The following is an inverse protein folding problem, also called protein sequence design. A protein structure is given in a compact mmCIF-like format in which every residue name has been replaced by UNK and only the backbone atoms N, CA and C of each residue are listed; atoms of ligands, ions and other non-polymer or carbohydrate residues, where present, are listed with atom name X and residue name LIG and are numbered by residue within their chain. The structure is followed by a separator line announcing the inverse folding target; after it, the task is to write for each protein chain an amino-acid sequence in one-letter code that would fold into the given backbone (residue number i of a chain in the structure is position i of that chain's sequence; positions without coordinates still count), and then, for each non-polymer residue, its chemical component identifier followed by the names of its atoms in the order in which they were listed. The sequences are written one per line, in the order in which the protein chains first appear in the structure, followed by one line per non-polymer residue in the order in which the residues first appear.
data_IF_593287937169
#
_entry.id   IF_593287937169
#
_cell.length_a   1.000
_cell.length_b   1.000
_cell.length_c   1.000
_cell.angle_alpha   90.00
_cell.angle_beta   90.00
_cell.angle_gamma   90.00
#
_symmetry.space_group_name_H-M   'P 1'
#
loop_
_entity.id
_entity.type
_entity.pdbx_description
1 polymer ?
#
# COMPACT_ATOMS: atom_id res chain seq x y z
N UNK A 1 -24.76 0.47 1.22
CA UNK A 1 -24.84 -0.58 2.09
C UNK A 1 -23.65 -0.33 2.82
N UNK A 2 -23.67 -0.44 4.54
CA UNK A 2 -22.53 -0.25 5.06
C UNK A 2 -22.05 -1.45 6.22
N UNK A 3 -21.09 -1.95 5.98
CA UNK A 3 -20.47 -2.86 7.08
C UNK A 3 -19.30 -2.54 6.81
N UNK A 4 -19.36 -2.61 9.09
CA UNK A 4 -18.28 -2.53 9.48
C UNK A 4 -17.33 -3.62 10.24
N UNK A 5 -16.18 -3.43 10.02
CA UNK A 5 -14.87 -4.40 10.20
C UNK A 5 -13.95 -4.09 11.03
N UNK A 6 -13.06 -4.81 11.88
CA UNK A 6 -12.02 -4.45 12.36
C UNK A 6 -10.98 -4.66 11.41
N UNK A 7 -10.01 -4.11 11.29
CA UNK A 7 -8.92 -4.23 10.28
C UNK A 7 -7.98 -4.00 11.08
N UNK A 8 -6.68 -4.43 10.68
CA UNK A 8 -5.12 -4.00 11.74
C UNK A 8 -4.50 -2.52 10.89
N UNK A 9 -3.71 -1.97 12.33
CA UNK A 9 -3.33 -0.60 11.99
C UNK A 9 -2.02 -0.55 10.69
N UNK A 10 -1.82 -1.52 10.43
CA UNK A 10 -1.27 -1.83 9.06
C UNK A 10 -1.89 -1.85 7.86
N UNK A 11 -3.07 -2.77 7.61
CA UNK A 11 -3.76 -2.69 6.34
C UNK A 11 -4.85 -1.20 6.51
N UNK A 12 -4.98 -0.79 8.06
CA UNK A 12 -5.33 1.17 7.60
C UNK A 12 -4.49 2.06 7.18
N UNK A 13 -3.57 1.86 7.54
CA UNK A 13 -1.96 2.90 7.07
C UNK A 13 -2.15 2.35 5.40
N UNK A 14 -2.00 1.51 5.15
CA UNK A 14 -1.73 0.94 3.82
C UNK A 14 -2.90 1.52 2.58
N UNK A 15 -4.01 1.07 3.08
CA UNK A 15 -5.25 1.86 2.33
C UNK A 15 -5.12 2.67 2.49
N UNK A 16 -4.65 3.67 3.29
CA UNK A 16 -5.10 5.33 3.22
C UNK A 16 -3.64 5.85 2.63
N UNK A 17 -2.59 5.18 2.77
CA UNK A 17 -1.43 5.61 1.69
C UNK A 17 -1.91 5.48 0.03
N UNK A 18 -2.76 4.60 -0.45
CA UNK A 18 -2.75 4.50 -1.73
C UNK A 18 -3.70 5.28 -1.73
N UNK A 19 -5.10 5.46 -1.26
CA UNK A 19 -6.04 6.57 -1.30
C UNK A 19 -4.80 7.90 -1.91
N UNK A 20 -4.43 8.55 -1.09
CA UNK A 20 -3.12 9.36 -1.09
C UNK A 20 -2.83 9.60 -2.05
N UNK A 21 -2.17 8.61 -2.92
CA UNK A 21 -1.73 8.41 -4.56
C UNK A 21 -2.69 8.18 -5.11
N UNK A 22 -3.91 7.90 -5.24
CA UNK A 22 -4.65 8.27 -5.99
C UNK A 22 -5.30 9.80 -6.36
N UNK A 23 -5.62 10.52 -5.06
CA UNK A 23 -5.71 11.95 -5.12
C UNK A 23 -4.54 12.73 -5.78
N UNK A 24 -3.43 12.25 -5.69
CA UNK A 24 -2.39 12.56 -6.15
C UNK A 24 -1.91 12.61 -7.79
N UNK A 25 -2.61 11.33 -8.33
CA UNK A 25 -2.61 11.11 -9.16
C UNK A 25 -3.90 11.65 -10.01
N UNK A 26 -4.87 13.02 -9.46
CA UNK A 26 -6.10 13.04 -9.97
C UNK A 26 -7.02 12.21 -9.66
N UNK A 27 -7.21 11.37 -9.14
CA UNK A 27 -8.42 10.60 -9.00
C UNK A 27 -9.57 10.87 -7.89
N UNK A 28 -10.61 10.49 -8.36
CA UNK A 28 -11.82 11.74 -6.97
C UNK A 28 -11.77 10.05 -5.60
N UNK A 29 -11.46 10.65 -4.73
CA UNK A 29 -11.20 9.77 -3.88
C UNK A 29 -11.47 10.11 -2.82
N UNK A 30 -11.72 11.91 -2.44
CA UNK A 30 -12.19 12.54 -1.73
C UNK A 30 -13.49 11.85 -0.62
N UNK A 31 -14.33 11.20 -0.70
CA UNK A 31 -15.33 10.41 -0.08
C UNK A 31 -14.84 9.43 0.63
N UNK A 32 -14.00 8.25 0.30
CA UNK A 32 -13.19 7.65 0.74
C UNK A 32 -12.05 8.25 1.72
N UNK A 33 -11.38 9.03 1.58
CA UNK A 33 -10.13 9.82 2.34
C UNK A 33 -10.89 10.26 3.37
N UNK A 34 -12.40 10.87 3.79
CA UNK A 34 -13.13 11.65 4.85
C UNK A 34 -13.23 10.24 6.24
N UNK A 35 -13.07 8.53 5.47
CA UNK A 35 -13.55 7.72 6.21
C UNK A 35 -12.40 7.14 7.09
N UNK A 36 -11.40 7.93 7.09
CA UNK A 36 -9.74 7.58 8.12
C UNK A 36 -9.67 8.93 8.76
N UNK A 37 -9.31 8.29 10.18
CA UNK A 37 -9.78 9.22 11.45
C UNK A 37 -8.12 9.85 11.25
N UNK A 38 -7.87 11.33 12.00
CA UNK A 38 -6.36 11.45 12.26
C UNK A 38 -5.72 10.57 13.20
N UNK A 39 -4.50 10.00 13.24
CA UNK A 39 -4.05 9.39 14.26
C UNK A 39 -3.55 9.96 14.98
N UNK A 40 -3.22 10.63 16.37
CA UNK A 40 -2.37 11.16 17.17
C UNK A 40 -0.98 10.14 17.81
N UNK A 41 -0.99 9.17 16.70
CA UNK A 41 0.78 8.62 17.48
C UNK A 41 1.80 8.98 16.56
N UNK A 42 3.34 8.76 17.22
CA UNK A 42 4.61 9.36 16.97
C UNK A 42 5.25 8.32 15.36
N UNK A 43 4.54 7.57 15.63
CA UNK A 43 5.52 6.59 14.58
C UNK A 43 4.13 6.75 13.30
N UNK A 44 2.84 7.27 13.47
CA UNK A 44 1.85 7.37 12.58
C UNK A 44 2.31 7.80 11.23
N UNK A 45 3.07 8.92 10.88
CA UNK A 45 3.46 9.95 9.69
C UNK A 45 4.34 9.22 9.63
N UNK A 46 5.63 8.68 10.16
CA UNK A 46 6.50 7.78 9.55
C UNK A 46 6.29 6.45 8.99
N UNK A 47 5.43 5.85 9.48
CA UNK A 47 5.06 4.56 8.46
C UNK A 47 4.37 4.47 7.40
N UNK A 48 3.55 5.70 7.55
CA UNK A 48 2.49 6.42 6.50
C UNK A 48 3.46 6.73 5.56
N UNK A 49 4.59 7.72 5.51
CA UNK A 49 5.58 7.95 4.42
C UNK A 49 6.07 6.60 4.08
N UNK A 50 6.82 5.80 5.13
CA UNK A 50 6.80 4.66 4.14
C UNK A 50 6.33 3.62 3.37
N UNK A 51 5.29 3.33 4.24
CA UNK A 51 4.03 3.02 3.33
C UNK A 51 3.73 3.13 1.60
N UNK A 52 3.37 5.09 2.03
CA UNK A 52 3.78 5.54 0.37
C UNK A 52 4.43 5.24 -0.30
N UNK A 53 6.00 5.69 -0.05
CA UNK A 53 6.83 5.47 -0.89
C UNK A 53 6.56 4.33 -1.26
N UNK A 54 6.42 2.70 -0.90
CA UNK A 54 6.82 1.82 -1.51
C UNK A 54 5.30 1.54 -2.26
N UNK A 55 4.37 2.22 -1.98
CA UNK A 55 3.16 1.95 -2.94
C UNK A 55 3.22 2.94 -3.99
N UNK A 56 3.98 3.85 -3.87
CA UNK A 56 4.17 4.73 -5.25
C UNK A 56 5.07 4.11 -6.36
N UNK A 57 6.05 3.35 -5.77
CA UNK A 57 6.94 2.43 -6.55
C UNK A 57 6.18 1.37 -7.54
N UNK A 58 5.03 0.75 -6.27
CA UNK A 58 4.19 -0.34 -7.08
C UNK A 58 3.44 0.40 -7.89
N UNK A 59 2.93 1.26 -7.82
CA UNK A 59 1.88 2.52 -8.99
C UNK A 59 2.42 2.80 -10.18
N UNK A 60 4.05 3.21 -10.08
CA UNK A 60 5.08 3.75 -11.16
C UNK A 60 5.04 2.07 -11.78
N UNK A 61 5.83 0.67 -11.34
CA UNK A 61 5.80 -0.18 -12.20
C UNK A 61 4.82 -1.17 -12.37
N UNK A 62 3.35 -0.92 -12.36
CA UNK A 62 2.40 -1.12 -12.50
C UNK A 62 2.07 -0.29 -13.85
N UNK A 63 2.09 1.21 -14.18
CA UNK A 63 1.74 1.85 -15.19
C UNK A 63 3.00 1.70 -16.52
N UNK A 64 3.95 0.81 -15.62
CA UNK A 64 5.23 0.67 -16.65
C UNK A 64 4.73 -0.79 -17.52
N UNK A 65 4.22 -1.71 -16.46
CA UNK A 65 3.46 -2.55 -17.07
C UNK A 65 2.55 -2.90 -18.10
N UNK A 66 1.41 -2.01 -17.70
CA UNK A 66 -0.07 -1.37 -18.43
C UNK A 66 0.63 -1.07 -19.47
N UNK A 67 1.21 -0.04 -20.07
CA UNK A 67 1.48 0.64 -21.06
C UNK A 67 3.00 1.15 -21.96
N UNK A 68 3.88 0.66 -21.52
CA UNK A 68 5.12 0.52 -21.66
C UNK A 68 6.38 -0.40 -21.70
N UNK A 69 5.74 -1.56 -21.66
CA UNK A 69 6.53 -2.86 -22.21
C UNK A 69 5.53 -3.48 -22.97
N UNK A 70 6.09 -4.33 -24.17
CA UNK A 70 5.89 -5.45 -25.36
C UNK A 70 5.99 -6.53 -24.44
N UNK A 71 4.45 -7.35 -24.45
CA UNK A 71 4.32 -8.59 -24.06
C UNK A 71 5.66 -9.96 -24.18
N UNK A 72 6.04 -10.52 -23.63
CA UNK A 72 6.80 -11.39 -23.70
C UNK A 72 8.31 -11.22 -23.63
N UNK A 73 9.17 -9.89 -23.45
CA UNK A 73 9.84 -9.23 -23.85
C UNK A 73 10.50 -9.17 -22.36
N UNK A 74 12.26 -9.00 -22.10
CA UNK A 74 12.93 -8.98 -21.06
C UNK A 74 12.34 -7.85 -20.11
N UNK A 75 11.75 -6.90 -20.38
CA UNK A 75 11.80 -5.77 -19.78
C UNK A 75 9.83 -6.11 -18.96
N UNK A 76 9.43 -6.53 -19.55
CA UNK A 76 8.11 -7.25 -19.31
C UNK A 76 8.30 -8.27 -17.82
N UNK A 77 9.65 -9.44 -18.09
CA UNK A 77 9.45 -9.92 -17.28
C UNK A 77 10.65 -9.25 -15.87
N UNK A 78 10.95 -8.06 -16.28
CA UNK A 78 11.95 -7.41 -15.48
C UNK A 78 11.01 -6.61 -14.35
N UNK A 79 10.16 -6.34 -15.22
CA UNK A 79 9.25 -5.47 -14.16
C UNK A 79 8.35 -6.13 -13.56
N UNK A 80 7.59 -7.61 -14.00
CA UNK A 80 7.15 -8.20 -13.30
C UNK A 80 7.63 -9.09 -11.70
N UNK A 81 9.27 -9.07 -11.97
CA UNK A 81 10.00 -9.43 -10.95
C UNK A 81 9.92 -8.19 -10.12
N UNK A 82 10.03 -6.95 -9.80
CA UNK A 82 10.39 -5.70 -9.42
C UNK A 82 8.97 -5.69 -8.60
N UNK A 83 8.15 -6.05 -9.22
CA UNK A 83 6.36 -5.86 -8.46
C UNK A 83 6.59 -6.83 -7.25
N UNK A 84 6.96 -8.12 -7.74
CA UNK A 84 7.05 -9.03 -6.84
C UNK A 84 7.53 -8.53 -5.64
N UNK A 85 9.10 -8.13 -5.70
CA UNK A 85 10.00 -7.66 -4.95
C UNK A 85 9.29 -6.72 -4.01
N UNK A 86 8.57 -5.98 -4.18
CA UNK A 86 7.98 -4.46 -3.92
C UNK A 86 6.72 -4.65 -3.19
N UNK A 87 6.02 -5.89 -3.65
CA UNK A 87 5.07 -6.17 -2.88
C UNK A 87 5.53 -7.73 -1.74
N UNK A 88 6.25 -7.87 -1.97
CA UNK A 88 6.87 -8.75 -0.73
C UNK A 88 7.45 -8.19 0.38
N UNK A 89 8.04 -6.53 0.30
CA UNK A 89 8.55 -5.13 0.82
C UNK A 89 7.45 -4.92 1.60
N UNK A 90 6.41 -4.36 0.92
CA UNK A 90 4.79 -4.04 1.13
C UNK A 90 4.80 -4.99 2.55
N UNK A 91 4.68 -6.35 2.45
CA UNK A 91 3.49 -7.40 3.21
C UNK A 91 5.09 -7.21 4.37
N UNK A 92 6.42 -7.51 4.15
CA UNK A 92 6.91 -7.45 5.42
C UNK A 92 6.99 -6.21 6.02
N UNK A 93 6.92 -4.58 5.89
CA UNK A 93 6.54 -3.27 6.04
C UNK A 93 5.03 -3.64 6.90
N UNK A 94 4.14 -4.15 6.54
CA UNK A 94 2.87 -4.22 6.88
C UNK A 94 3.24 -5.37 8.42
N UNK A 95 4.03 -6.33 7.93
CA UNK A 95 4.23 -7.06 9.24
C UNK A 95 4.87 -6.16 11.11
N UNK A 96 5.68 -5.03 10.30
CA UNK A 96 6.66 -4.55 11.26
C UNK A 96 5.92 -3.48 11.63
N UNK A 97 4.89 -2.68 11.03
CA UNK A 97 3.87 -1.74 11.20
C UNK A 97 2.84 -2.42 12.92
N UNK A 98 2.36 -3.62 12.52
CA UNK A 98 1.63 -4.38 13.35
C UNK A 98 2.57 -4.97 14.57
N UNK A 99 3.38 -4.95 14.84
CA UNK A 99 4.34 -5.18 15.87
C UNK A 99 4.45 -4.08 16.21
N UNK A 100 4.67 -2.78 15.72
CA UNK A 100 5.27 -1.71 16.25
C UNK A 100 4.11 -1.06 16.58
N UNK A 101 3.23 -0.99 16.64
CA UNK A 101 1.65 -0.75 16.76
C UNK A 101 0.94 -1.42 18.10
N UNK A 102 1.40 -2.61 18.04
CA UNK A 102 0.72 -3.78 19.04
C UNK A 102 -0.70 -4.25 18.51
N UNK A 103 -0.80 -4.12 17.17
CA UNK A 103 -1.82 -4.75 16.60
C UNK A 103 -2.81 -6.03 17.27
N UNK A 104 -3.77 -6.00 17.68
CA UNK A 104 -4.04 -7.41 18.05
C UNK A 104 -4.28 -8.53 17.09
N UNK A 105 -4.14 -7.77 15.73
CA UNK A 105 -4.02 -9.03 14.47
C UNK A 105 -3.45 -8.64 13.48
N UNK A 106 -2.62 -9.56 12.99
CA UNK A 106 -1.78 -9.65 11.61
C UNK A 106 -2.28 -10.26 10.37
N UNK A 107 -2.01 -9.29 9.28
CA UNK A 107 -2.40 -10.20 8.21
C UNK A 107 -1.36 -11.05 7.85
N UNK A 108 -1.78 -12.14 7.60
CA UNK A 108 -1.43 -13.53 7.10
C UNK A 108 -1.31 -14.06 5.60
N UNK A 109 0.47 -13.58 4.95
CA UNK A 109 0.42 -14.22 3.74
C UNK A 109 0.78 -15.46 3.48
N UNK A 110 0.28 -16.46 2.59
CA UNK A 110 1.10 -17.81 2.29
C UNK A 110 1.68 -17.56 1.36
N UNK A 111 2.95 -18.35 1.15
CA UNK A 111 4.09 -18.63 -0.04
C UNK A 111 3.00 -19.68 -0.94
#
# INVERSE_FOLDING_TARGET
MKIEISISIAEYIDRYSILLIKKAQGLDVDKEIKQYEDIEHPGFDYYLSIMKAINWQLWDLEDVKRKGVERYSKQESDTAFLITQINDLRHETKKRIDVFFGSEFTEKKSH
#
